data_IF_833264980114
#
_entry.id   IF_833264980114
#
_cell.length_a   1.000
_cell.length_b   1.000
_cell.length_c   1.000
_cell.angle_alpha   90.00
_cell.angle_beta   90.00
_cell.angle_gamma   90.00
#
_symmetry.space_group_name_H-M   'P 1'
#
loop_
_entity.id
_entity.type
_entity.pdbx_description
1 polymer ?
#
# COMPACT_ATOMS: atom_id res chain seq x y z
N UNK A 1 -2.92 9.92 8.58
CA UNK A 1 -2.76 9.94 6.96
C UNK A 1 -4.25 9.89 6.67
N UNK A 2 -4.53 11.11 6.13
CA UNK A 2 -6.03 11.38 5.54
C UNK A 2 -5.72 11.30 3.62
N UNK A 3 -6.43 10.59 2.83
CA UNK A 3 -6.68 10.71 1.64
C UNK A 3 -7.40 11.27 1.30
N UNK A 4 -6.93 12.38 0.42
CA UNK A 4 -7.67 13.62 -0.49
C UNK A 4 -7.32 12.81 -1.67
N UNK A 5 -7.90 13.74 -2.74
CA UNK A 5 -8.17 13.80 -3.99
C UNK A 5 -7.12 13.61 -4.64
N UNK A 6 -5.88 15.00 -4.13
CA UNK A 6 -4.59 15.16 -4.53
C UNK A 6 -3.67 14.05 -4.30
N UNK A 7 -4.21 13.29 -2.92
CA UNK A 7 -3.40 12.02 -3.05
C UNK A 7 -3.42 11.14 -3.96
N UNK A 8 -4.89 10.46 -4.34
CA UNK A 8 -5.47 9.68 -5.22
C UNK A 8 -4.77 10.11 -6.19
N UNK A 9 -4.45 11.77 -6.80
CA UNK A 9 -4.14 11.69 -8.88
C UNK A 9 -2.79 11.81 -8.43
N UNK A 10 -1.76 12.03 -7.42
CA UNK A 10 -0.67 11.57 -7.10
C UNK A 10 -0.22 10.01 -7.32
N UNK A 11 -0.97 9.38 -7.18
CA UNK A 11 -1.14 7.67 -7.11
C UNK A 11 -1.39 7.31 -8.21
N UNK A 12 -2.74 7.75 -8.87
CA UNK A 12 -2.76 7.60 -10.33
C UNK A 12 -1.98 7.73 -11.58
N UNK A 13 -1.35 8.89 -11.45
CA UNK A 13 0.10 9.04 -11.69
C UNK A 13 0.92 8.41 -12.03
N UNK A 14 1.36 8.11 -10.70
CA UNK A 14 2.73 6.76 -10.76
C UNK A 14 2.62 5.93 -11.02
N UNK A 15 0.89 5.30 -10.50
CA UNK A 15 0.58 3.75 -11.27
C UNK A 15 -0.03 4.07 -12.97
N UNK A 16 0.66 4.91 -13.40
CA UNK A 16 -0.14 5.20 -15.13
C UNK A 16 -1.37 4.87 -15.23
N UNK A 17 -2.66 5.24 -14.21
CA UNK A 17 -3.84 4.79 -14.62
C UNK A 17 -4.44 6.60 -13.94
N UNK A 18 -5.66 6.27 -15.19
CA UNK A 18 -6.43 7.53 -15.46
C UNK A 18 -7.87 7.25 -15.26
N UNK A 19 -8.07 8.21 -14.17
CA UNK A 19 -9.55 8.60 -13.42
C UNK A 19 -10.07 9.44 -13.55
N UNK A 20 -11.66 9.37 -13.70
CA UNK A 20 -12.47 10.34 -13.83
C UNK A 20 -12.71 11.04 -12.95
N UNK A 21 -13.12 12.46 -12.59
CA UNK A 21 -13.51 13.05 -11.12
C UNK A 21 -14.30 12.34 -10.64
N UNK A 22 -15.43 11.63 -10.57
CA UNK A 22 -16.23 10.92 -9.91
C UNK A 22 -15.51 9.72 -9.09
N UNK A 23 -14.62 9.19 -10.11
CA UNK A 23 -14.07 7.90 -9.62
C UNK A 23 -12.56 8.41 -8.64
N UNK A 24 -11.90 9.52 -8.46
CA UNK A 24 -11.76 10.31 -7.70
C UNK A 24 -11.71 10.27 -6.56
N UNK A 25 -13.32 10.79 -6.44
CA UNK A 25 -14.11 11.33 -5.31
C UNK A 25 -14.53 9.86 -4.64
N UNK A 26 -14.40 8.69 -5.08
CA UNK A 26 -14.88 7.24 -4.48
C UNK A 26 -13.28 6.35 -3.70
N UNK A 27 -12.59 6.86 -4.76
CA UNK A 27 -11.31 6.51 -4.12
C UNK A 27 -10.68 7.47 -3.51
N UNK A 28 -11.30 8.36 -2.41
CA UNK A 28 -10.61 8.96 -1.16
C UNK A 28 -10.88 8.15 -0.32
N UNK A 29 -12.41 7.04 -0.28
CA UNK A 29 -12.86 6.11 0.93
C UNK A 29 -12.62 4.97 1.08
N UNK A 30 -12.61 4.42 0.04
CA UNK A 30 -11.85 2.84 -0.19
C UNK A 30 -10.49 2.68 0.16
N UNK A 31 -9.33 3.36 -0.16
CA UNK A 31 -7.74 3.42 0.16
C UNK A 31 -7.74 3.61 1.60
N UNK A 32 -8.95 5.30 1.99
CA UNK A 32 -8.64 5.25 3.67
C UNK A 32 -9.22 4.31 4.34
N UNK A 33 -10.28 3.48 4.23
CA UNK A 33 -10.35 2.28 4.80
C UNK A 33 -8.95 1.32 4.89
N UNK A 34 -8.56 0.68 3.88
CA UNK A 34 -7.62 -0.10 3.75
C UNK A 34 -6.56 0.52 4.75
N UNK A 35 -6.14 1.62 4.58
CA UNK A 35 -4.80 2.50 5.29
C UNK A 35 -5.37 2.53 6.57
N UNK A 36 -6.57 2.58 7.31
CA UNK A 36 -7.06 2.72 8.36
C UNK A 36 -6.79 1.22 8.98
N UNK A 37 -6.97 0.06 8.14
CA UNK A 37 -6.42 -1.50 8.80
C UNK A 37 -5.21 -1.23 8.83
N UNK A 38 -4.24 -1.23 7.89
CA UNK A 38 -2.73 -1.24 8.24
C UNK A 38 -2.30 -0.38 9.23
N UNK A 39 -2.95 0.77 9.65
CA UNK A 39 -1.95 1.00 10.94
C UNK A 39 -1.97 0.12 12.04
N UNK A 40 -2.54 -0.91 12.05
CA UNK A 40 -2.85 -1.59 13.31
C UNK A 40 -1.22 -2.44 13.18
N UNK A 41 -0.65 -2.34 12.13
CA UNK A 41 1.15 -3.15 11.76
C UNK A 41 2.06 -2.26 12.47
N UNK A 42 1.56 -0.67 13.00
CA UNK A 42 2.59 -0.24 13.58
C UNK A 42 2.47 -0.52 14.93
N UNK A 43 1.49 -1.51 15.81
CA UNK A 43 1.80 -1.41 16.80
C UNK A 43 2.42 -3.38 17.41
N UNK A 44 3.13 -3.44 16.21
CA UNK A 44 4.48 -4.52 16.08
C UNK A 44 5.84 -4.33 16.56
N UNK A 45 6.10 -4.51 17.37
CA UNK A 45 7.80 -3.70 17.11
C UNK A 45 8.94 -4.62 16.26
N UNK A 46 9.54 -3.90 15.64
CA UNK A 46 10.42 -4.49 14.52
C UNK A 46 12.26 -4.14 14.80
N UNK A 47 12.34 -3.44 15.96
CA UNK A 47 13.52 -2.83 15.66
C UNK A 47 14.58 -3.74 15.26
N UNK A 48 14.84 -4.43 15.59
CA UNK A 48 15.85 -5.88 15.21
C UNK A 48 15.42 -7.01 14.02
N UNK A 49 14.64 -6.75 13.89
CA UNK A 49 13.54 -7.59 12.59
C UNK A 49 14.33 -6.82 11.36
N UNK A 50 15.16 -7.97 10.33
CA UNK A 50 15.18 -7.65 8.89
C UNK A 50 14.02 -7.62 8.17
N UNK A 51 14.04 -7.10 7.34
CA UNK A 51 12.38 -6.98 6.16
C UNK A 51 12.62 -8.56 4.93
N UNK A 52 11.91 -9.52 4.88
CA UNK A 52 11.96 -10.55 3.89
C UNK A 52 11.80 -10.11 2.98
N UNK A 53 12.40 -10.19 1.59
CA UNK A 53 12.43 -9.84 0.42
C UNK A 53 11.68 -10.93 -0.34
N UNK A 54 12.40 -12.23 -0.22
CA UNK A 54 12.44 -13.44 -0.65
C UNK A 54 12.24 -14.34 0.28
N UNK A 55 11.34 -15.41 -0.15
CA UNK A 55 11.39 -16.62 1.09
C UNK A 55 12.24 -17.17 1.26
N UNK A 56 12.99 -17.79 2.13
CA UNK A 56 14.40 -17.85 2.55
C UNK A 56 14.79 -19.57 2.07
N UNK A 57 13.48 -20.30 1.23
CA UNK A 57 13.69 -21.85 1.36
C UNK A 57 13.51 -21.86 -0.37
N UNK A 58 13.31 -20.49 -1.31
CA UNK A 58 13.46 -20.83 -2.64
C UNK A 58 14.24 -20.88 -3.66
N UNK A 59 15.71 -21.59 -2.82
CA UNK A 59 17.15 -21.69 -3.74
C UNK A 59 17.22 -23.39 -3.00
N UNK A 60 16.50 -23.50 -2.38
CA UNK A 60 16.94 -25.28 -2.27
C UNK A 60 16.43 -26.18 -2.73
N UNK A 61 16.34 -26.19 -4.20
CA UNK A 61 15.17 -26.76 -4.83
C UNK A 61 15.64 -26.81 -6.74
N UNK A 62 16.43 -26.14 -7.12
CA UNK A 62 17.11 -25.85 -8.25
C UNK A 62 18.85 -26.78 -8.31
N UNK A 63 18.40 -28.23 -8.40
CA UNK A 63 19.41 -29.02 -8.75
C UNK A 63 19.23 -29.73 -9.59
#
# INVERSE_FOLDING_TARGET
>A
MEICKETVEKIAILSKLTFTNEEKGKYTVQPGQILGYVKNLNKVNIEKIRPVSKWPYSEKGRD
#
